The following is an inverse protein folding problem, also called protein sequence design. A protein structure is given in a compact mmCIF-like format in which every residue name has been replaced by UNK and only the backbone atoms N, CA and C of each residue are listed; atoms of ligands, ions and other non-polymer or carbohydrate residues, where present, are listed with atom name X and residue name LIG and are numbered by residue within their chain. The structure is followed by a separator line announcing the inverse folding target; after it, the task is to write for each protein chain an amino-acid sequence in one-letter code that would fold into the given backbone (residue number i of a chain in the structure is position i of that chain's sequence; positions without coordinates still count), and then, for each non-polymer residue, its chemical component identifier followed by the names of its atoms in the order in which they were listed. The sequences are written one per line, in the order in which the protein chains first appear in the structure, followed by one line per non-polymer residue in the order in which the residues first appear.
data_IF_025524242436
#
_entry.id   IF_025524242436
#
_cell.length_a   1.000
_cell.length_b   1.000
_cell.length_c   1.000
_cell.angle_alpha   90.00
_cell.angle_beta   90.00
_cell.angle_gamma   90.00
#
_symmetry.space_group_name_H-M   'P 1'
#
loop_
_entity.id
_entity.type
_entity.pdbx_description
1 polymer ?
#
# COMPACT_ATOMS: atom_id res chain seq x y z
N UNK A 1 37.87 -20.98 -15.45
CA UNK A 1 37.10 -21.43 -14.02
C UNK A 1 37.41 -20.64 -12.71
N UNK A 2 37.44 -20.05 -11.82
CA UNK A 2 37.71 -19.07 -11.17
C UNK A 2 36.51 -18.04 -11.27
N UNK A 3 37.20 -17.53 -12.80
CA UNK A 3 36.50 -15.93 -13.02
C UNK A 3 34.83 -16.23 -12.73
N UNK A 4 34.27 -17.63 -13.11
CA UNK A 4 32.75 -17.90 -13.27
C UNK A 4 32.61 -17.94 -11.74
N UNK A 5 33.40 -18.69 -10.85
CA UNK A 5 33.05 -18.28 -9.65
C UNK A 5 33.06 -17.55 -8.63
N UNK A 6 33.55 -16.09 -9.23
CA UNK A 6 33.94 -15.09 -9.13
C UNK A 6 32.48 -14.27 -9.15
N UNK A 7 31.99 -14.06 -10.47
CA UNK A 7 30.92 -13.59 -10.99
C UNK A 7 29.82 -14.03 -10.37
N UNK A 8 29.53 -15.57 -10.36
CA UNK A 8 28.24 -15.75 -9.30
C UNK A 8 28.52 -15.73 -8.16
N UNK A 9 29.67 -15.28 -7.19
CA UNK A 9 29.50 -14.70 -5.61
C UNK A 9 28.90 -13.66 -5.63
N UNK A 10 30.05 -12.33 -6.52
CA UNK A 10 29.33 -11.71 -6.76
C UNK A 10 27.72 -11.09 -7.14
N UNK A 11 27.19 -11.57 -8.24
CA UNK A 11 25.59 -11.86 -8.37
C UNK A 11 25.13 -12.47 -6.87
N UNK A 12 25.45 -13.45 -6.39
CA UNK A 12 24.74 -13.53 -4.91
C UNK A 12 24.48 -12.57 -4.25
N UNK A 13 25.88 -12.16 -3.96
CA UNK A 13 26.24 -10.99 -3.07
C UNK A 13 24.87 -9.74 -3.15
N UNK A 14 24.82 -9.52 -4.58
CA UNK A 14 24.49 -8.62 -4.68
C UNK A 14 22.43 -8.60 -4.74
N UNK A 15 22.21 -9.99 -5.12
CA UNK A 15 20.43 -10.46 -4.41
C UNK A 15 20.36 -10.25 -2.87
N UNK A 16 21.62 -11.10 -2.07
CA UNK A 16 21.31 -10.91 -1.06
C UNK A 16 21.21 -9.52 -0.59
N UNK A 17 22.30 -8.49 -0.61
CA UNK A 17 21.50 -7.39 -0.49
C UNK A 17 20.63 -6.85 -1.02
N UNK A 18 19.74 -6.91 -2.02
CA UNK A 18 18.67 -6.32 -2.61
C UNK A 18 17.51 -7.40 -1.23
N UNK A 19 17.37 -8.43 -1.15
CA UNK A 19 16.66 -9.05 -0.38
C UNK A 19 16.64 -8.45 0.95
N UNK A 20 17.87 -8.30 1.47
CA UNK A 20 18.00 -7.50 3.30
C UNK A 20 17.48 -6.05 3.16
N UNK A 21 17.61 -5.31 1.88
CA UNK A 21 16.93 -3.95 1.86
C UNK A 21 15.62 -3.99 1.72
N UNK A 22 15.11 -5.13 0.51
CA UNK A 22 13.76 -4.99 0.58
C UNK A 22 12.66 -5.35 1.71
N UNK A 23 13.12 -6.10 2.75
CA UNK A 23 12.69 -6.86 3.64
C UNK A 23 13.22 -6.19 4.92
N UNK A 24 13.53 -5.11 5.23
CA UNK A 24 14.14 -4.17 5.99
C UNK A 24 12.77 -3.79 6.73
N UNK A 25 13.13 -3.56 7.87
CA UNK A 25 11.68 -2.93 8.75
C UNK A 25 12.24 -2.55 9.98
N UNK A 26 12.85 -0.93 9.71
CA UNK A 26 12.95 -0.24 10.81
C UNK A 26 12.52 0.25 11.56
N UNK A 27 12.88 0.32 13.22
CA UNK A 27 11.52 0.99 13.83
C UNK A 27 11.07 2.31 13.25
N UNK A 28 9.85 2.78 13.70
CA UNK A 28 9.10 4.12 13.31
C UNK A 28 8.46 4.75 14.75
N UNK A 29 9.17 5.88 15.18
CA UNK A 29 8.80 6.57 16.06
C UNK A 29 7.40 7.15 15.23
N UNK A 30 6.22 7.14 16.09
CA UNK A 30 4.63 7.42 15.51
C UNK A 30 4.39 8.92 16.57
N UNK A 31 3.89 9.75 15.61
CA UNK A 31 3.31 11.00 15.99
C UNK A 31 2.37 10.85 16.94
N UNK A 32 2.72 11.53 18.44
CA UNK A 32 1.71 12.09 18.88
C UNK A 32 0.24 12.49 18.86
N UNK A 33 -0.82 12.39 18.82
CA UNK A 33 -1.73 13.41 19.01
C UNK A 33 -2.48 12.69 17.65
N UNK A 34 -3.69 13.39 17.56
CA UNK A 34 -4.96 12.91 16.46
C UNK A 34 -4.63 13.11 14.92
N UNK A 35 -3.60 12.92 14.36
CA UNK A 35 -2.99 12.88 13.02
C UNK A 35 -3.64 11.57 12.76
N UNK A 36 -3.35 11.51 11.04
CA UNK A 36 -3.29 10.27 10.48
C UNK A 36 -1.72 10.30 9.64
N UNK A 37 -1.16 9.36 9.91
CA UNK A 37 0.38 8.64 9.81
C UNK A 37 0.10 8.48 8.12
N UNK A 38 1.44 8.00 7.17
CA UNK A 38 1.44 7.48 5.99
C UNK A 38 1.73 6.19 6.50
N UNK A 39 0.65 5.55 5.34
CA UNK A 39 0.59 4.36 5.59
C UNK A 39 1.76 3.05 5.27
N UNK A 40 2.27 3.90 4.13
CA UNK A 40 3.30 3.77 3.53
C UNK A 40 4.81 4.81 3.28
N UNK A 41 6.02 3.92 3.05
CA UNK A 41 7.12 4.92 2.78
C UNK A 41 7.14 4.76 0.97
N UNK A 42 7.56 5.81 0.82
CA UNK A 42 7.41 5.94 -0.88
C UNK A 42 6.65 7.53 -1.64
N UNK A 43 6.45 7.49 -2.80
CA UNK A 43 6.16 8.89 -3.17
C UNK A 43 5.02 8.74 -3.45
N UNK A 44 4.13 10.26 -2.79
CA UNK A 44 3.04 10.30 -3.49
C UNK A 44 2.97 10.83 -4.45
N UNK A 45 2.03 10.16 -5.74
CA UNK A 45 2.10 10.33 -7.09
C UNK A 45 0.48 10.77 -7.60
N UNK A 46 -0.72 11.50 -6.44
CA UNK A 46 -1.78 11.57 -6.59
C UNK A 46 -2.18 11.70 -5.79
N UNK A 47 -3.46 13.16 -5.20
CA UNK A 47 -4.07 13.00 -4.23
C UNK A 47 -5.32 13.68 -5.32
N UNK A 48 -7.02 12.52 -4.74
CA UNK A 48 -7.78 13.43 -5.41
C UNK A 48 -8.84 13.92 -4.50
N UNK A 49 -9.08 14.82 -4.49
CA UNK A 49 -10.83 15.29 -3.26
C UNK A 49 -11.95 15.14 -4.36
N UNK A 50 -12.47 13.89 -3.76
CA UNK A 50 -13.61 13.54 -4.75
C UNK A 50 -14.71 14.18 -4.17
N UNK A 51 -14.94 15.36 -3.60
CA UNK A 51 -15.83 16.49 -3.14
C UNK A 51 -15.90 17.31 -4.83
N UNK A 52 -14.54 17.74 -4.74
CA UNK A 52 -14.19 19.14 -5.50
C UNK A 52 -14.20 18.67 -7.11
N UNK A 53 -13.67 17.02 -7.29
CA UNK A 53 -13.66 16.68 -9.05
C UNK A 53 -14.43 15.65 -9.57
N UNK A 54 -15.72 16.34 -8.92
CA UNK A 54 -16.93 15.60 -9.78
C UNK A 54 -16.84 15.83 -11.34
N UNK A 55 -16.68 17.09 -11.66
CA UNK A 55 -16.35 17.30 -13.27
C UNK A 55 -15.32 16.87 -14.23
N UNK A 56 -14.00 16.64 -13.41
CA UNK A 56 -12.70 16.41 -14.11
C UNK A 56 -12.24 14.89 -14.00
N UNK A 57 -13.07 14.15 -13.45
CA UNK A 57 -12.73 12.53 -13.77
C UNK A 57 -13.14 12.02 -15.29
N UNK A 58 -12.05 11.94 -15.92
CA UNK A 58 -12.60 11.33 -17.02
C UNK A 58 -13.10 10.31 -17.24
N UNK A 59 -14.31 9.70 -18.08
CA UNK A 59 -15.20 8.72 -18.08
C UNK A 59 -14.99 7.57 -17.52
N UNK A 60 -13.40 6.97 -17.84
CA UNK A 60 -12.86 5.58 -17.53
C UNK A 60 -12.53 5.45 -16.20
N UNK A 61 -11.73 6.84 -15.54
CA UNK A 61 -11.72 7.34 -13.97
C UNK A 61 -12.58 7.45 -12.82
N UNK A 62 -14.05 7.81 -13.50
CA UNK A 62 -14.93 7.51 -12.60
C UNK A 62 -15.38 6.17 -12.41
N UNK A 63 -15.38 5.29 -12.97
CA UNK A 63 -15.53 3.63 -12.45
C UNK A 63 -14.69 3.33 -11.48
N UNK A 64 -13.19 3.73 -11.97
CA UNK A 64 -12.16 3.49 -11.05
C UNK A 64 -11.94 3.96 -9.38
N UNK A 65 -12.35 5.03 -9.27
CA UNK A 65 -12.89 6.21 -8.24
C UNK A 65 -14.08 5.55 -7.25
N UNK A 66 -15.18 5.08 -7.72
CA UNK A 66 -15.95 4.09 -7.29
C UNK A 66 -15.42 2.97 -6.74
N UNK A 67 -14.77 2.00 -7.33
CA UNK A 67 -14.47 0.91 -6.45
C UNK A 67 -13.14 1.29 -5.34
N UNK A 68 -12.53 2.72 -5.24
CA UNK A 68 -11.98 2.79 -3.93
C UNK A 68 -12.51 3.67 -2.55
N UNK A 69 -13.78 4.16 -2.93
CA UNK A 69 -14.35 4.91 -1.72
C UNK A 69 -15.21 3.95 -1.65
N UNK A 70 -15.62 2.66 -3.17
CA UNK A 70 -16.74 1.58 -1.89
C UNK A 70 -16.79 1.19 -0.45
N UNK A 71 -17.61 1.85 0.55
CA UNK A 71 -17.32 1.37 1.59
C UNK A 71 -16.88 2.16 2.68
N UNK A 72 -16.32 3.72 2.06
CA UNK A 72 -16.04 4.94 3.22
C UNK A 72 -17.02 5.76 2.85
N UNK A 73 -17.02 6.42 2.02
CA UNK A 73 -18.00 7.72 1.77
C UNK A 73 -18.16 8.35 0.68
N UNK A 74 -18.96 9.23 0.62
CA UNK A 74 -19.33 9.58 -0.88
C UNK A 74 -18.32 10.46 -1.24
N UNK A 75 -17.65 11.36 -0.24
CA UNK A 75 -16.60 12.74 -0.68
C UNK A 75 -15.62 12.23 0.50
N UNK A 76 -14.49 12.12 0.27
CA UNK A 76 -13.08 11.39 0.86
C UNK A 76 -11.81 11.74 -0.17
N UNK A 77 -10.65 12.04 0.57
CA UNK A 77 -9.69 11.92 -0.33
C UNK A 77 -9.26 10.53 -0.63
N UNK A 78 -8.30 10.53 -1.89
CA UNK A 78 -7.66 9.13 -2.08
C UNK A 78 -6.42 10.17 -2.58
N UNK A 79 -5.24 9.25 -1.57
CA UNK A 79 -3.93 9.44 -1.51
C UNK A 79 -2.96 8.32 -2.32
N UNK A 80 -2.30 8.42 -3.47
CA UNK A 80 -1.87 7.26 -4.05
C UNK A 80 -0.03 7.28 -3.58
N UNK A 81 0.11 6.45 -3.16
CA UNK A 81 1.71 6.34 -2.90
C UNK A 81 2.52 5.34 -3.52
N UNK A 82 3.30 5.64 -4.80
CA UNK A 82 4.15 4.41 -5.01
C UNK A 82 5.16 4.27 -4.24
N UNK A 83 5.65 2.88 -4.42
CA UNK A 83 7.04 2.73 -3.37
C UNK A 83 7.68 2.13 -4.46
N UNK A 84 8.88 2.52 -4.48
CA UNK A 84 9.90 2.05 -5.10
C UNK A 84 10.55 0.53 -4.69
N UNK A 85 11.27 -0.31 -5.51
CA UNK A 85 11.61 -1.19 -4.85
C UNK A 85 12.48 -1.39 -3.42
N UNK A 86 13.47 -0.23 -3.64
CA UNK A 86 14.30 0.21 -2.29
C UNK A 86 13.67 0.84 -1.21
N UNK A 87 11.97 1.39 -1.18
CA UNK A 87 10.91 1.75 -0.15
C UNK A 87 10.95 0.59 0.88
N UNK A 88 10.37 0.95 2.19
CA UNK A 88 9.86 -0.20 3.21
C UNK A 88 8.73 -0.70 2.77
N UNK A 89 8.39 -2.22 2.28
CA UNK A 89 7.57 -2.96 1.92
C UNK A 89 6.44 -3.45 2.75
N UNK A 90 6.47 -2.83 4.23
CA UNK A 90 5.85 -2.75 4.84
C UNK A 90 4.97 -2.14 5.37
N UNK A 91 4.13 -2.14 5.38
CA UNK A 91 2.38 -1.28 5.30
C UNK A 91 1.67 -1.17 6.54
N UNK A 92 1.86 0.15 7.58
CA UNK A 92 1.12 -0.11 9.02
C UNK A 92 0.26 0.76 8.94
N UNK A 93 -0.93 0.83 9.68
CA UNK A 93 -2.15 1.72 10.30
C UNK A 93 -2.12 3.05 10.03
N UNK A 94 -2.41 3.86 9.59
CA UNK A 94 -2.62 5.33 9.52
C UNK A 94 -3.11 6.09 10.59
N UNK A 95 -4.25 5.14 11.39
CA UNK A 95 -4.83 5.63 12.75
C UNK A 95 -4.67 3.87 13.33
N UNK A 96 -5.41 4.64 14.42
CA UNK A 96 -6.14 3.51 15.68
C UNK A 96 -7.46 3.20 15.30
N UNK A 97 -7.55 2.16 15.56
CA UNK A 97 -8.89 1.72 15.48
C UNK A 97 -9.37 0.66 15.17
N UNK A 98 -10.25 0.08 14.66
CA UNK A 98 -10.98 -1.62 14.57
C UNK A 98 -10.45 -1.71 13.41
N UNK A 99 -10.21 -2.77 12.59
CA UNK A 99 -10.37 -3.33 11.02
C UNK A 99 -11.55 -3.89 11.43
N UNK A 100 -12.67 -3.69 10.68
CA UNK A 100 -13.81 -3.51 9.99
C UNK A 100 -14.35 -4.50 8.79
N UNK A 101 -13.58 -4.43 7.91
CA UNK A 101 -13.15 -4.93 6.78
C UNK A 101 -11.79 -5.65 5.89
N UNK A 102 -11.64 -6.95 5.68
CA UNK A 102 -10.70 -7.29 5.12
C UNK A 102 -11.00 -7.71 3.64
N UNK A 103 -10.80 -7.20 2.62
CA UNK A 103 -10.95 -7.73 1.13
C UNK A 103 -9.95 -7.97 0.16
N UNK A 104 -9.14 -9.09 0.18
CA UNK A 104 -7.98 -9.53 -1.06
C UNK A 104 -9.04 -9.76 -2.24
N UNK A 105 -8.46 -9.73 -3.21
CA UNK A 105 -8.57 -9.89 -4.78
C UNK A 105 -8.01 -10.07 -5.74
N UNK A 106 -7.53 -11.20 -6.55
CA UNK A 106 -6.70 -11.79 -6.99
C UNK A 106 -6.48 -10.68 -8.02
N UNK A 107 -5.36 -10.77 -8.75
CA UNK A 107 -5.58 -9.53 -10.36
C UNK A 107 -3.64 -10.54 -10.94
N UNK A 108 -4.20 -9.58 -11.91
CA UNK A 108 -2.59 -9.60 -12.57
C UNK A 108 -1.25 -9.02 -11.98
N UNK A 109 -0.23 -8.89 -12.49
CA UNK A 109 0.74 -7.88 -11.88
C UNK A 109 1.79 -6.59 -12.91
N UNK A 110 0.86 -5.90 -13.44
CA UNK A 110 1.14 -5.10 -14.25
C UNK A 110 1.97 -4.06 -13.18
N UNK A 111 2.87 -3.21 -13.77
CA UNK A 111 3.51 -2.13 -13.48
C UNK A 111 3.18 -1.55 -12.56
N UNK A 112 3.14 -0.75 -11.19
CA UNK A 112 2.76 -0.49 -9.89
C UNK A 112 2.64 1.45 -10.62
N UNK A 113 3.49 1.71 -10.71
CA UNK A 113 3.36 3.58 -11.55
C UNK A 113 2.18 3.61 -12.98
N UNK A 114 1.92 2.56 -13.20
CA UNK A 114 0.94 2.70 -14.04
C UNK A 114 -0.55 2.63 -13.41
N UNK A 115 -0.76 3.78 -13.04
CA UNK A 115 -2.18 3.96 -12.35
C UNK A 115 -3.29 3.17 -13.33
N UNK A 116 -3.13 3.36 -14.37
CA UNK A 116 -4.69 2.21 -15.23
C UNK A 116 -4.69 1.32 -14.99
N UNK A 117 -3.44 0.29 -15.50
CA UNK A 117 -3.45 -0.99 -15.18
C UNK A 117 -3.04 -1.35 -14.06
N UNK A 118 -2.51 -0.94 -13.01
CA UNK A 118 -2.76 -1.83 -11.51
C UNK A 118 -3.42 -1.61 -10.53
N UNK A 119 -5.01 -0.89 -11.11
CA UNK A 119 -6.08 -1.68 -11.12
C UNK A 119 -6.56 -2.77 -11.11
N UNK A 120 -6.33 -3.52 -11.98
CA UNK A 120 -6.48 -5.17 -11.92
C UNK A 120 -5.31 -6.11 -11.14
N UNK A 121 -4.49 -5.21 -10.85
CA UNK A 121 -3.54 -6.13 -9.99
C UNK A 121 -4.00 -6.78 -8.80
N UNK A 122 -3.42 -8.00 -8.23
CA UNK A 122 -3.93 -8.11 -6.76
C UNK A 122 -3.80 -6.93 -5.84
N UNK A 123 -4.90 -7.46 -5.10
CA UNK A 123 -4.60 -6.06 -3.60
C UNK A 123 -5.54 -6.68 -2.80
N UNK A 124 -5.37 -5.91 -1.28
CA UNK A 124 -5.88 -6.19 -0.93
C UNK A 124 -6.49 -5.16 0.55
N UNK A 125 -7.68 -4.26 0.91
CA UNK A 125 -8.35 -3.64 1.16
C UNK A 125 -8.77 -3.94 2.17
N UNK A 126 -8.29 -3.52 3.27
CA UNK A 126 -8.07 -2.82 4.85
C UNK A 126 -8.86 -1.73 5.42
N UNK A 127 -9.99 -1.78 6.17
CA UNK A 127 -10.66 -0.30 6.33
C UNK A 127 -10.69 -0.56 7.93
N UNK A 128 -10.18 0.41 8.73
CA UNK A 128 -9.68 0.76 10.03
C UNK A 128 -10.69 1.68 10.04
N UNK A 129 -11.56 1.94 11.47
CA UNK A 129 -12.45 2.87 11.89
C UNK A 129 -12.10 2.90 13.40
N UNK A 130 -12.64 3.86 13.54
CA UNK A 130 -13.02 4.66 14.60
C UNK A 130 -13.95 5.49 15.27
N UNK A 131 -13.92 6.19 16.51
CA UNK A 131 -15.21 7.07 16.73
C UNK A 131 -15.47 8.12 15.74
N UNK A 132 -14.29 8.67 15.25
CA UNK A 132 -13.99 9.83 14.27
C UNK A 132 -14.05 9.87 12.80
N UNK A 133 -13.12 8.94 12.60
CA UNK A 133 -12.34 8.74 11.47
C UNK A 133 -12.44 7.11 10.81
N UNK A 134 -12.40 6.98 8.93
CA UNK A 134 -12.55 5.61 8.72
C UNK A 134 -11.75 6.10 7.43
N UNK A 135 -10.63 4.75 7.68
CA UNK A 135 -9.83 4.97 6.50
C UNK A 135 -9.82 3.78 6.12
N UNK A 136 -9.56 3.37 4.86
CA UNK A 136 -9.68 2.33 3.91
C UNK A 136 -7.91 2.84 3.37
N UNK A 137 -7.16 1.62 3.40
CA UNK A 137 -5.90 1.11 3.19
C UNK A 137 -5.95 -0.04 2.19
N UNK A 138 -5.90 0.43 0.68
CA UNK A 138 -5.33 -0.57 -0.55
C UNK A 138 -3.93 -0.60 -0.62
N UNK A 139 -3.61 -1.94 -0.39
CA UNK A 139 -1.96 -2.54 -1.13
C UNK A 139 -2.21 -3.23 -2.53
N UNK A 140 -1.45 -2.48 -3.10
CA UNK A 140 -1.84 -2.83 -4.70
C UNK A 140 -0.49 -3.73 -4.95
N UNK A 141 -0.42 -5.03 -5.16
CA UNK A 141 0.65 -5.50 -6.13
C UNK A 141 1.84 -5.01 -7.32
N UNK A 142 2.53 -4.94 -7.32
CA UNK A 142 2.88 -4.39 -8.87
C UNK A 142 3.96 -5.87 -9.42
N UNK A 143 4.17 -5.42 -10.31
CA UNK A 143 5.61 -6.06 -11.06
C UNK A 143 6.38 -6.97 -10.51
N UNK A 144 7.24 -6.17 -9.91
CA UNK A 144 8.43 -7.06 -9.06
C UNK A 144 7.75 -7.66 -7.44
N UNK A 145 7.22 -7.11 -6.52
CA UNK A 145 6.44 -7.39 -5.57
C UNK A 145 5.13 -7.65 -6.14
N UNK A 146 4.75 -8.79 -6.28
CA UNK A 146 3.90 -9.59 -6.56
C UNK A 146 3.01 -10.31 -5.55
N UNK A 147 3.26 -9.99 -4.21
CA UNK A 147 2.15 -10.78 -3.44
C UNK A 147 2.30 -9.77 -2.37
N UNK A 148 0.87 -9.79 -1.79
CA UNK A 148 0.27 -9.01 -0.39
C UNK A 148 0.41 -10.30 0.54
N UNK A 149 0.74 -9.95 2.17
CA UNK A 149 0.70 -10.47 3.06
C UNK A 149 -0.17 -9.61 4.19
N UNK A 150 -1.05 -9.93 4.53
CA UNK A 150 -1.98 -9.04 5.43
C UNK A 150 -1.62 -9.85 6.78
N UNK A 151 -1.78 -8.79 7.81
CA UNK A 151 -1.02 -9.33 8.89
C UNK A 151 -2.14 -9.12 10.08
N UNK A 152 -3.26 -8.65 9.84
CA UNK A 152 -4.47 -8.35 10.65
C UNK A 152 -5.54 -9.20 10.23
N UNK A 153 -6.50 -9.28 11.48
CA UNK A 153 -7.59 -9.93 11.03
C UNK A 153 -8.92 -8.43 11.05
N UNK A 154 -10.03 -9.37 11.13
CA UNK A 154 -11.40 -8.83 10.51
C UNK A 154 -11.81 -8.21 12.17
N UNK A 155 -12.24 -7.50 12.74
CA UNK A 155 -12.79 -7.06 14.39
C UNK A 155 -11.86 -6.94 14.99
N UNK A 156 -10.10 -6.80 14.63
CA UNK A 156 -8.58 -6.59 15.58
C UNK A 156 -8.57 -5.07 15.81
N UNK A 157 -8.48 -4.73 16.69
CA UNK A 157 -7.89 -3.58 17.34
C UNK A 157 -6.55 -3.09 17.00
N UNK A 158 -6.02 -1.98 16.53
CA UNK A 158 -4.79 -1.87 15.59
C UNK A 158 -4.20 -0.06 16.29
N UNK A 159 -3.47 -0.37 16.69
CA UNK A 159 -2.68 1.28 17.18
C UNK A 159 -2.19 1.61 16.13
N UNK A 160 -2.26 3.44 16.12
CA UNK A 160 -1.48 4.02 14.97
C UNK A 160 -0.33 3.42 14.81
N UNK A 161 0.20 3.62 12.97
CA UNK A 161 1.44 2.97 13.12
C UNK A 161 1.70 1.55 12.68
N UNK A 162 0.78 0.54 13.64
CA UNK A 162 0.74 -0.76 13.66
C UNK A 162 0.90 -1.47 11.90
N UNK A 163 1.86 -2.75 12.37
CA UNK A 163 1.93 -3.18 10.72
C UNK A 163 0.71 -3.97 10.64
N UNK A 164 -0.07 -3.62 9.37
CA UNK A 164 -0.82 -4.09 8.90
C UNK A 164 -0.88 -5.37 7.51
N UNK A 165 0.44 -5.01 6.59
CA UNK A 165 0.64 -6.18 5.55
C UNK A 165 1.85 -5.43 5.08
N UNK A 166 2.08 -6.21 3.99
CA UNK A 166 3.48 -6.27 3.39
C UNK A 166 3.20 -6.64 1.75
N UNK A 167 3.68 -5.54 1.24
CA UNK A 167 3.98 -5.95 -0.40
C UNK A 167 5.12 -6.24 -0.90
#
# INVERSE_FOLDING_TARGET
MLWLIAIFLFIVILVLLFLLNFYKDPNRTVPKGRNIVAPADGRIISIIDTSKNKLMIKKGLIGKVRIFTKGIAKECYIISIFMSPFDVHINRAPIEGTVKSIKHTKGKFFKAYDLERSFENEKNEIIIKNKKLKVKVIQIAGFLARRIKCYVKKNQKVNKGQKIGMI
#
